data_IF_339615845777
#
_entry.id   IF_339615845777
#
_cell.length_a   1.000
_cell.length_b   1.000
_cell.length_c   1.000
_cell.angle_alpha   90.00
_cell.angle_beta   90.00
_cell.angle_gamma   90.00
#
_symmetry.space_group_name_H-M   'P 1'
#
loop_
_entity.id
_entity.type
_entity.pdbx_description
1 polymer ?
#
# COMPACT_ATOMS: atom_id res chain seq x y z
N UNK A 1 -19.58 -18.79 -15.44
CA UNK A 1 -18.95 -17.99 -14.26
C UNK A 1 -19.44 -16.57 -14.30
N UNK A 2 -20.08 -15.31 -13.55
CA UNK A 2 -20.10 -14.40 -13.59
C UNK A 2 -19.47 -13.65 -12.58
N UNK A 3 -19.01 -12.57 -13.36
CA UNK A 3 -18.11 -11.08 -12.00
C UNK A 3 -18.58 -10.93 -11.49
N UNK A 4 -18.43 -10.62 -10.05
CA UNK A 4 -19.18 -9.94 -9.11
C UNK A 4 -19.03 -8.44 -9.18
N UNK A 5 -19.90 -7.39 -8.99
CA UNK A 5 -20.09 -5.89 -9.24
C UNK A 5 -18.85 -5.78 -8.57
N UNK A 6 -18.21 -4.43 -9.13
CA UNK A 6 -16.78 -3.96 -8.82
C UNK A 6 -16.72 -3.38 -7.81
N UNK A 7 -17.81 -2.76 -6.63
CA UNK A 7 -17.71 -2.33 -5.95
C UNK A 7 -17.07 -3.21 -4.93
N UNK A 8 -17.66 -4.94 -5.04
CA UNK A 8 -16.98 -6.01 -3.85
C UNK A 8 -15.57 -6.35 -4.15
N UNK A 9 -15.24 -5.59 -5.35
CA UNK A 9 -13.51 -5.92 -5.89
C UNK A 9 -12.98 -4.83 -4.90
N UNK A 10 -13.57 -3.41 -5.38
CA UNK A 10 -12.87 -2.13 -4.66
C UNK A 10 -12.71 -2.50 -2.76
N UNK A 11 -13.99 -2.91 -2.50
CA UNK A 11 -13.94 -3.56 -1.02
C UNK A 11 -12.64 -4.23 -0.45
N UNK A 12 -12.76 -5.12 -0.83
CA UNK A 12 -11.45 -6.40 -0.78
C UNK A 12 -10.00 -6.02 -1.53
N UNK A 13 -10.08 -4.79 -2.07
CA UNK A 13 -9.04 -4.53 -2.52
C UNK A 13 -8.54 -3.07 -1.36
N UNK A 14 -9.77 -2.29 -0.88
CA UNK A 14 -9.40 -1.66 0.47
C UNK A 14 -8.86 -2.52 1.50
N UNK A 15 -9.83 -3.75 2.04
CA UNK A 15 -9.10 -4.27 3.13
C UNK A 15 -7.84 -4.73 2.95
N UNK A 16 -7.22 -4.91 1.84
CA UNK A 16 -5.76 -5.23 1.95
C UNK A 16 -5.11 -3.90 1.82
N UNK A 17 -5.19 -3.17 1.12
CA UNK A 17 -4.30 -1.23 1.63
C UNK A 17 -4.64 -1.46 3.08
N UNK A 18 -5.68 -1.80 3.72
CA UNK A 18 -5.41 -1.29 5.32
C UNK A 18 -4.49 -1.97 5.95
N UNK A 19 -4.38 -3.06 5.44
CA UNK A 19 -3.03 -4.30 5.39
C UNK A 19 -1.53 -4.51 4.90
N UNK A 20 -1.67 -3.18 3.93
CA UNK A 20 -0.32 -3.45 3.53
C UNK A 20 1.00 -3.38 3.92
N UNK A 21 1.68 -4.51 3.31
CA UNK A 21 3.12 -4.91 4.11
C UNK A 21 4.21 -3.83 3.57
N UNK A 22 4.86 -3.37 4.33
CA UNK A 22 6.09 -2.41 4.08
C UNK A 22 7.30 -3.72 4.26
N UNK A 23 7.73 -3.52 2.81
CA UNK A 23 8.69 -4.21 2.57
C UNK A 23 10.02 -3.74 1.89
N UNK A 24 11.16 -4.75 2.18
CA UNK A 24 12.49 -3.83 1.18
C UNK A 24 12.64 -4.83 0.50
N UNK A 25 13.30 -4.38 -0.80
CA UNK A 25 14.20 -5.45 -1.84
C UNK A 25 15.50 -5.60 -1.41
N UNK A 26 15.88 -7.01 -1.06
CA UNK A 26 17.25 -7.74 -1.33
C UNK A 26 17.89 -7.91 -2.49
N UNK A 27 19.38 -7.48 -2.45
CA UNK A 27 19.79 -7.56 -3.70
C UNK A 27 20.34 -9.12 -3.39
N UNK A 28 19.72 -10.14 -2.24
CA UNK A 28 20.43 -11.58 -2.15
C UNK A 28 20.20 -12.04 -3.55
N UNK A 29 19.04 -11.53 -4.14
CA UNK A 29 18.58 -12.82 -5.36
C UNK A 29 19.26 -12.83 -6.56
N UNK A 30 20.79 -11.76 -7.00
CA UNK A 30 21.58 -11.52 -7.80
C UNK A 30 22.69 -12.01 -7.84
N UNK A 31 22.54 -13.38 -7.36
CA UNK A 31 23.95 -14.49 -7.74
C UNK A 31 23.91 -14.71 -9.06
N UNK A 32 24.65 -13.72 -9.77
CA UNK A 32 25.41 -13.71 -11.45
C UNK A 32 26.17 -14.91 -11.60
N UNK A 33 25.51 -15.87 -11.68
CA UNK A 33 26.72 -17.09 -11.15
C UNK A 33 26.24 -18.65 -11.58
N UNK A 34 24.91 -18.97 -12.09
CA UNK A 34 24.83 -20.32 -12.42
C UNK A 34 23.41 -20.88 -13.19
N UNK A 35 23.78 -21.22 -14.40
CA UNK A 35 23.09 -21.58 -15.73
C UNK A 35 21.22 -22.30 -15.63
N UNK A 36 20.76 -21.48 -15.51
CA UNK A 36 19.37 -21.63 -16.21
C UNK A 36 18.06 -20.56 -16.08
N UNK A 37 17.73 -21.23 -17.35
CA UNK A 37 16.58 -20.04 -18.32
C UNK A 37 15.45 -20.72 -16.66
N UNK A 38 14.99 -19.38 -16.32
CA UNK A 38 13.82 -19.00 -15.45
C UNK A 38 13.85 -18.35 -13.90
N UNK A 39 13.23 -17.17 -14.31
CA UNK A 39 13.36 -16.61 -13.10
C UNK A 39 13.90 -15.15 -13.02
N UNK A 40 12.96 -14.40 -14.39
CA UNK A 40 14.18 -12.89 -13.99
C UNK A 40 13.50 -11.96 -12.82
N UNK A 41 12.96 -11.95 -11.98
CA UNK A 41 12.46 -11.32 -11.17
C UNK A 41 11.99 -11.55 -9.67
N UNK A 42 13.39 -12.57 -9.16
CA UNK A 42 13.43 -12.98 -7.59
C UNK A 42 13.61 -12.24 -7.56
N UNK A 43 13.14 -10.80 -6.71
CA UNK A 43 13.42 -9.92 -6.21
C UNK A 43 12.95 -9.96 -4.56
N UNK A 44 13.12 -10.97 -3.47
CA UNK A 44 12.82 -11.35 -2.59
C UNK A 44 12.59 -10.21 -1.60
N UNK A 45 11.59 -9.74 -1.43
CA UNK A 45 10.80 -8.86 -0.97
C UNK A 45 10.86 -9.72 0.50
N UNK A 46 11.39 -9.16 1.62
CA UNK A 46 11.49 -9.11 2.51
C UNK A 46 10.72 -7.92 3.58
N UNK A 47 10.08 -8.25 4.42
CA UNK A 47 9.28 -7.51 5.46
C UNK A 47 10.31 -6.30 6.10
N UNK A 48 10.03 -5.80 6.26
CA UNK A 48 10.91 -4.19 6.59
C UNK A 48 10.89 -4.76 8.30
N UNK A 49 9.92 -5.06 8.50
CA UNK A 49 10.22 -5.57 10.21
C UNK A 49 10.16 -7.08 10.08
N UNK A 50 11.29 -7.25 10.89
CA UNK A 50 11.37 -9.04 11.02
C UNK A 50 10.17 -10.02 11.36
N UNK A 51 9.53 -8.70 12.66
CA UNK A 51 8.31 -9.61 13.52
C UNK A 51 7.09 -9.81 13.02
N UNK A 52 6.68 -9.12 11.33
CA UNK A 52 5.60 -8.96 10.58
C UNK A 52 5.47 -10.11 9.82
N UNK A 53 4.84 -10.69 9.97
CA UNK A 53 4.19 -12.01 8.62
C UNK A 53 4.72 -11.46 7.30
N UNK A 54 5.41 -12.53 6.70
CA UNK A 54 5.51 -12.02 5.46
C UNK A 54 4.46 -12.19 4.09
N UNK A 55 4.21 -10.73 3.64
CA UNK A 55 2.97 -10.93 2.53
C UNK A 55 3.14 -11.90 1.24
N UNK A 56 1.73 -12.26 1.22
CA UNK A 56 1.45 -13.04 0.21
C UNK A 56 0.95 -12.64 -1.12
N UNK A 57 0.83 -13.77 -2.49
CA UNK A 57 0.36 -13.17 -3.33
C UNK A 57 -0.42 -12.29 -3.78
N UNK A 58 -1.65 -12.22 -2.78
CA UNK A 58 -2.53 -11.57 -2.80
C UNK A 58 -2.47 -10.49 -2.35
N UNK A 59 -1.42 -10.30 -1.89
CA UNK A 59 -1.44 -9.12 -0.58
C UNK A 59 -0.61 -8.03 -0.86
N UNK A 60 -1.07 -6.30 -1.04
CA UNK A 60 -0.49 -5.50 -1.16
C UNK A 60 0.64 -5.07 -0.82
N UNK A 61 1.95 -4.57 -1.05
CA UNK A 61 2.97 -4.54 -0.32
C UNK A 61 3.63 -2.66 -0.97
N UNK A 62 4.11 -2.21 0.24
CA UNK A 62 4.60 -0.74 -0.49
C UNK A 62 6.28 -0.59 0.69
N UNK A 63 6.92 0.24 -0.16
CA UNK A 63 8.82 0.25 0.23
C UNK A 63 9.10 1.57 0.47
N UNK A 64 8.08 2.74 0.57
CA UNK A 64 8.11 4.12 1.02
C UNK A 64 6.77 4.33 1.75
N UNK A 65 7.05 5.30 2.93
CA UNK A 65 5.96 5.81 3.79
C UNK A 65 4.97 6.90 2.75
N UNK A 66 3.64 6.83 3.06
CA UNK A 66 2.85 7.72 2.27
C UNK A 66 3.04 8.98 3.18
N UNK A 67 2.92 10.30 2.31
CA UNK A 67 3.67 11.67 2.69
C UNK A 67 2.27 11.79 3.34
N UNK A 68 2.47 13.47 4.52
CA UNK A 68 1.42 13.75 4.80
C UNK A 68 0.56 14.48 3.54
N UNK A 69 -0.83 14.39 3.76
CA UNK A 69 -1.46 14.68 3.18
C UNK A 69 -2.31 15.83 2.98
N UNK A 70 -2.62 16.42 4.41
CA UNK A 70 -3.31 17.50 5.28
C UNK A 70 -2.78 19.15 4.48
N UNK A 71 -2.17 19.22 4.09
CA UNK A 71 -0.94 20.86 3.42
C UNK A 71 -1.37 20.50 2.48
N UNK A 72 -1.57 21.36 1.46
CA UNK A 72 -1.33 21.70 -0.30
C UNK A 72 0.18 21.51 -0.74
N UNK A 73 0.43 20.53 -1.38
CA UNK A 73 2.01 20.96 -1.88
C UNK A 73 1.78 20.12 -2.88
N UNK A 74 2.25 21.16 -3.59
CA UNK A 74 1.88 21.17 -5.44
C UNK A 74 3.18 20.24 -6.02
N UNK A 75 4.50 20.32 -5.72
CA UNK A 75 5.15 19.42 -6.06
C UNK A 75 4.98 17.84 -6.03
N UNK A 76 4.04 17.66 -5.25
CA UNK A 76 4.00 15.95 -4.77
C UNK A 76 2.63 15.66 -5.38
N UNK A 77 1.83 16.85 -6.12
CA UNK A 77 0.41 16.91 -6.00
C UNK A 77 -0.89 16.64 -5.19
N UNK A 78 -0.46 17.03 -4.16
CA UNK A 78 -1.31 16.42 -2.92
C UNK A 78 -2.11 18.00 -2.58
N UNK A 79 -3.51 18.37 -2.72
CA UNK A 79 -4.34 19.09 -2.93
C UNK A 79 -4.98 19.62 -1.92
N UNK A 80 -4.56 18.90 -0.59
CA UNK A 80 -4.68 19.45 0.83
C UNK A 80 -5.99 18.94 1.26
N UNK A 81 -6.53 19.10 2.57
CA UNK A 81 -7.90 18.70 3.36
C UNK A 81 -8.59 19.85 3.33
N UNK A 82 -8.40 21.08 3.18
CA UNK A 82 -8.73 21.87 3.36
C UNK A 82 -10.28 22.32 2.48
N UNK A 83 -11.63 22.89 2.79
CA UNK A 83 -12.68 23.29 2.24
C UNK A 83 -13.30 21.25 1.83
N UNK A 84 -12.65 20.35 2.17
CA UNK A 84 -13.35 19.15 1.76
C UNK A 84 -14.63 19.00 3.12
N UNK A 85 -15.56 17.89 2.38
CA UNK A 85 -16.80 17.65 3.91
C UNK A 85 -16.27 16.57 5.09
N UNK A 86 -16.08 16.91 6.09
CA UNK A 86 -16.08 15.81 7.18
C UNK A 86 -17.31 15.88 7.86
N UNK A 87 -17.27 14.69 8.73
CA UNK A 87 -17.91 13.89 9.33
C UNK A 87 -18.34 13.88 10.85
N UNK A 88 -18.96 15.56 11.95
CA UNK A 88 -18.79 15.77 12.86
C UNK A 88 -19.21 14.54 13.89
N UNK A 89 -19.73 12.87 13.53
CA UNK A 89 -20.03 11.69 14.53
C UNK A 89 -18.58 10.98 14.22
N UNK A 90 -18.00 10.68 13.20
CA UNK A 90 -17.56 9.60 12.87
C UNK A 90 -16.00 9.96 14.27
N UNK A 91 -15.26 8.98 14.21
CA UNK A 91 -13.87 9.13 14.66
C UNK A 91 -13.20 8.48 13.97
N UNK A 92 -13.23 8.28 12.46
CA UNK A 92 -12.53 7.75 11.59
C UNK A 92 -12.23 8.66 10.96
N UNK A 93 -11.40 8.69 9.55
CA UNK A 93 -10.23 9.61 9.03
C UNK A 93 -11.51 10.24 8.17
N UNK A 94 -12.78 9.81 8.00
CA UNK A 94 -14.23 11.20 7.49
C UNK A 94 -14.40 11.97 8.80
N UNK A 95 -13.62 11.91 9.47
CA UNK A 95 -14.27 12.79 10.80
C UNK A 95 -13.56 13.86 10.83
N UNK A 96 -14.33 15.34 11.24
CA UNK A 96 -13.78 16.64 11.19
C UNK A 96 -12.27 16.15 12.32
N UNK A 97 -11.93 15.91 13.44
CA UNK A 97 -11.05 15.55 14.02
C UNK A 97 -10.04 15.48 13.33
N UNK A 98 -9.51 14.54 12.17
CA UNK A 98 -8.79 14.06 11.54
C UNK A 98 -8.61 14.38 10.15
N UNK A 99 -9.53 15.19 9.63
CA UNK A 99 -9.52 15.51 8.29
C UNK A 99 -8.93 17.39 8.33
N UNK A 100 -9.46 17.92 9.36
CA UNK A 100 -9.26 19.99 9.25
C UNK A 100 -8.04 19.85 10.23
#
# INVERSE_FOLDING_TARGET
>A
MRLPNFRVVGDNLKDRFDGASRVMVSNEGSLRGARGKKGKYNFQLKPYNPEHKPPGVKDLVYLEPSPMFCERNPKLGIAGTHGRQCNDTSIGVDGCDLMC
#
